data_IF_908968399452
#
_entry.id   IF_908968399452
#
_cell.length_a   1.000
_cell.length_b   1.000
_cell.length_c   1.000
_cell.angle_alpha   90.00
_cell.angle_beta   90.00
_cell.angle_gamma   90.00
#
_symmetry.space_group_name_H-M   'P 1'
#
loop_
_entity.id
_entity.type
_entity.pdbx_description
1 polymer ?
#
# COMPACT_ATOMS: atom_id res chain seq x y z
N UNK A 1 -2.12 -26.04 15.47
CA UNK A 1 -1.78 -25.00 16.70
C UNK A 1 -2.07 -23.47 16.59
N UNK A 2 -0.79 -23.25 15.93
CA UNK A 2 -0.36 -22.08 15.67
C UNK A 2 -1.02 -21.11 14.86
N UNK A 3 -1.45 -21.80 13.88
CA UNK A 3 -2.23 -21.47 12.76
C UNK A 3 -3.61 -21.05 12.79
N UNK A 4 -4.35 -21.42 13.93
CA UNK A 4 -5.26 -21.65 13.62
C UNK A 4 -5.71 -20.68 15.18
N UNK A 5 -5.21 -20.26 15.76
CA UNK A 5 -4.39 -19.20 16.70
C UNK A 5 -4.68 -17.57 15.96
N UNK A 6 -3.82 -17.72 14.95
CA UNK A 6 -3.21 -16.59 14.14
C UNK A 6 -4.80 -16.38 13.58
N UNK A 7 -5.15 -17.55 12.36
CA UNK A 7 -6.46 -17.37 12.20
C UNK A 7 -7.37 -16.52 12.91
N UNK A 8 -7.85 -17.52 14.43
CA UNK A 8 -8.91 -16.73 15.38
C UNK A 8 -8.34 -15.43 15.54
N UNK A 9 -7.22 -14.51 15.52
CA UNK A 9 -6.70 -13.71 15.83
C UNK A 9 -7.12 -12.73 14.91
N UNK A 10 -6.66 -12.66 13.66
CA UNK A 10 -6.96 -12.21 12.26
C UNK A 10 -8.41 -11.73 12.02
N UNK A 11 -9.29 -12.62 12.13
CA UNK A 11 -10.92 -13.04 12.17
C UNK A 11 -11.08 -12.19 13.29
N UNK A 12 -11.30 -12.19 14.21
CA UNK A 12 -11.28 -11.06 15.47
C UNK A 12 -11.30 -9.51 15.21
N UNK A 13 -10.03 -9.51 14.36
CA UNK A 13 -9.67 -7.95 14.42
C UNK A 13 -10.45 -7.27 13.31
N UNK A 14 -10.34 -7.80 12.24
CA UNK A 14 -11.35 -7.60 11.38
C UNK A 14 -12.45 -7.56 11.46
N UNK A 15 -13.35 -8.65 12.11
CA UNK A 15 -14.62 -8.60 11.62
C UNK A 15 -15.14 -7.64 12.94
N UNK A 16 -14.75 -6.96 14.35
CA UNK A 16 -15.02 -6.61 15.29
C UNK A 16 -14.53 -5.05 15.14
N UNK A 17 -12.89 -4.84 15.00
CA UNK A 17 -12.31 -3.62 15.29
C UNK A 17 -11.65 -2.80 13.98
N UNK A 18 -11.35 -3.79 13.22
CA UNK A 18 -10.36 -2.64 12.01
C UNK A 18 -12.06 -2.20 11.24
N UNK A 19 -12.86 -2.76 10.60
CA UNK A 19 -13.62 -2.45 9.95
C UNK A 19 -14.10 -1.06 10.84
N UNK A 20 -14.98 -1.17 11.81
CA UNK A 20 -15.51 -0.27 12.46
C UNK A 20 -14.30 1.32 12.52
N UNK A 21 -13.51 0.75 13.41
CA UNK A 21 -12.15 1.96 13.11
C UNK A 21 -12.29 2.60 11.64
N UNK A 22 -11.69 1.44 10.88
CA UNK A 22 -11.21 2.19 9.42
C UNK A 22 -12.44 3.07 8.84
N UNK A 23 -13.39 2.25 8.56
CA UNK A 23 -14.55 2.76 8.18
C UNK A 23 -15.56 4.44 8.95
N UNK A 24 -15.33 4.31 9.99
CA UNK A 24 -15.27 5.24 11.08
C UNK A 24 -14.52 6.06 10.71
N UNK A 25 -12.79 6.39 11.39
CA UNK A 25 -11.62 7.64 10.74
C UNK A 25 -11.75 7.66 9.27
N UNK A 26 -12.24 6.69 8.42
CA UNK A 26 -12.47 7.26 6.61
C UNK A 26 -13.22 8.27 6.55
N UNK A 27 -14.38 7.77 7.26
CA UNK A 27 -15.99 8.97 6.82
C UNK A 27 -15.86 10.23 7.89
N UNK A 28 -15.17 10.34 8.84
CA UNK A 28 -14.58 11.28 10.02
C UNK A 28 -14.25 11.99 8.98
N UNK A 29 -12.71 12.31 8.47
CA UNK A 29 -12.02 12.48 8.06
C UNK A 29 -11.96 13.04 6.69
N UNK A 30 -12.88 12.08 5.93
CA UNK A 30 -13.70 13.00 4.66
C UNK A 30 -14.72 13.97 5.22
N UNK A 31 -15.57 13.63 5.91
CA UNK A 31 -16.63 14.56 6.60
C UNK A 31 -15.44 16.18 7.08
N UNK A 32 -14.98 15.73 7.45
CA UNK A 32 -13.88 17.08 8.53
C UNK A 32 -12.82 17.99 7.29
N UNK A 33 -12.32 17.02 6.39
CA UNK A 33 -11.66 17.44 5.06
C UNK A 33 -12.61 18.13 3.91
N UNK A 34 -14.05 17.84 4.09
CA UNK A 34 -14.91 18.35 3.11
C UNK A 34 -14.88 17.73 1.66
N UNK A 35 -14.79 16.45 1.98
CA UNK A 35 -14.43 15.65 0.64
C UNK A 35 -13.21 16.25 -0.05
N UNK A 36 -12.13 16.29 -0.16
CA UNK A 36 -10.77 16.33 -0.44
C UNK A 36 -10.67 15.55 -1.82
N UNK A 37 -11.32 14.39 -1.70
CA UNK A 37 -10.81 13.57 -2.87
C UNK A 37 -11.50 13.79 -3.99
N UNK A 38 -12.59 15.47 -3.97
CA UNK A 38 -13.13 15.28 -5.49
C UNK A 38 -12.60 17.14 -5.47
N UNK A 39 -12.79 17.90 -4.20
CA UNK A 39 -12.36 19.22 -4.24
C UNK A 39 -10.79 19.55 -4.55
N UNK A 40 -10.01 18.44 -4.43
CA UNK A 40 -8.57 18.77 -3.96
C UNK A 40 -7.79 17.86 -5.04
N UNK A 41 -8.83 17.06 -5.76
CA UNK A 41 -7.67 16.75 -7.21
C UNK A 41 -7.00 16.78 -8.07
N UNK A 42 -7.30 18.50 -8.42
CA UNK A 42 -6.65 18.61 -9.04
C UNK A 42 -5.13 19.54 -8.95
N UNK A 43 -5.69 19.67 -7.27
CA UNK A 43 -4.11 20.18 -6.73
C UNK A 43 -3.11 19.04 -6.82
N UNK A 44 -3.72 17.45 -6.25
CA UNK A 44 -3.24 16.53 -5.74
C UNK A 44 -2.81 16.12 -7.26
N UNK A 45 -3.20 16.21 -9.06
CA UNK A 45 -2.26 16.10 -9.91
C UNK A 45 -1.28 17.19 -10.09
N UNK A 46 -1.24 18.24 -9.61
CA UNK A 46 -0.11 19.24 -9.58
C UNK A 46 1.08 19.33 -8.72
N UNK A 47 0.97 18.86 -7.65
CA UNK A 47 1.52 18.58 -6.62
C UNK A 47 2.45 17.66 -7.12
N UNK A 48 2.04 16.27 -7.83
CA UNK A 48 2.43 15.09 -8.03
C UNK A 48 3.46 15.82 -9.10
N UNK A 49 4.04 16.81 -9.98
CA UNK A 49 4.50 16.72 -10.72
C UNK A 49 5.60 18.18 -10.64
N UNK A 50 5.35 18.82 -9.53
CA UNK A 50 5.87 19.82 -8.75
C UNK A 50 7.18 19.78 -8.31
N UNK A 51 8.16 20.50 -8.73
CA UNK A 51 9.35 20.30 -8.64
C UNK A 51 9.99 20.48 -6.84
N UNK A 52 11.28 19.73 -6.30
CA UNK A 52 11.78 20.18 -5.64
C UNK A 52 12.70 21.03 -5.56
N UNK A 53 12.38 21.85 -3.86
CA UNK A 53 13.00 23.45 -3.94
C UNK A 53 14.74 23.09 -3.55
N UNK A 54 14.99 21.90 -3.66
CA UNK A 54 16.49 21.37 -3.57
C UNK A 54 16.98 20.72 -5.02
N UNK A 55 17.18 20.73 -6.09
CA UNK A 55 17.53 19.96 -7.57
C UNK A 55 18.29 18.42 -6.69
N UNK A 56 18.83 18.41 -5.56
CA UNK A 56 19.01 16.61 -4.88
C UNK A 56 18.36 16.84 -4.01
N UNK A 57 16.97 17.09 -4.05
CA UNK A 57 16.16 16.80 -3.43
C UNK A 57 15.18 15.71 -3.48
N UNK A 58 14.30 14.30 -2.52
CA UNK A 58 13.51 13.45 -3.38
C UNK A 58 12.04 14.68 -3.83
N UNK A 59 11.55 14.40 -4.89
CA UNK A 59 10.57 15.17 -5.27
C UNK A 59 9.45 14.30 -5.35
N UNK A 60 8.13 15.28 -5.13
CA UNK A 60 6.58 14.25 -5.29
C UNK A 60 6.39 13.63 -5.65
N UNK A 61 6.84 13.17 -7.01
CA UNK A 61 6.56 11.95 -7.95
C UNK A 61 7.49 11.31 -7.39
N UNK A 62 8.92 11.21 -7.24
CA UNK A 62 9.60 10.17 -6.44
C UNK A 62 9.12 9.83 -5.29
N UNK A 63 8.86 10.11 -4.15
CA UNK A 63 8.34 9.97 -3.23
C UNK A 63 6.74 9.10 -3.39
N UNK A 64 5.80 9.50 -4.82
CA UNK A 64 4.68 9.04 -4.53
C UNK A 64 5.10 7.47 -5.45
N UNK A 65 6.34 7.13 -6.20
CA UNK A 65 6.66 5.84 -6.65
C UNK A 65 7.39 5.17 -6.26
N UNK A 66 8.08 5.89 -4.97
CA UNK A 66 8.85 4.56 -3.29
C UNK A 66 7.61 4.09 -2.86
N UNK A 67 6.17 4.76 -2.45
CA UNK A 67 5.33 4.41 -1.93
C UNK A 67 4.10 3.87 -2.52
N UNK A 68 4.02 4.05 -3.95
CA UNK A 68 3.03 3.37 -5.00
C UNK A 68 3.79 1.82 -5.02
N UNK A 69 5.74 1.96 -5.04
CA UNK A 69 5.92 0.43 -5.13
C UNK A 69 5.73 -0.20 -4.38
N UNK A 70 5.76 0.10 -3.23
CA UNK A 70 5.18 -0.99 -2.02
C UNK A 70 3.40 -1.35 -2.16
N UNK A 71 2.70 -0.41 -2.57
CA UNK A 71 1.33 -0.63 -2.93
C UNK A 71 1.03 -1.33 -4.29
N UNK A 72 1.88 -0.75 -5.20
CA UNK A 72 1.11 -1.51 -5.98
C UNK A 72 1.97 -2.66 -6.60
N UNK A 73 1.50 -3.98 -6.04
CA UNK A 73 2.48 -4.97 -5.62
C UNK A 73 1.34 -6.21 -6.01
N UNK A 74 1.71 -7.72 -5.48
CA UNK A 74 0.92 -8.76 -5.34
C UNK A 74 -0.13 -8.67 -5.04
N UNK A 75 -0.88 -7.64 -4.32
CA UNK A 75 -2.11 -7.45 -3.37
C UNK A 75 -2.92 -6.90 -4.60
N UNK A 76 -2.51 -6.27 -5.96
CA UNK A 76 -3.46 -5.76 -6.68
C UNK A 76 -4.06 -6.57 -7.78
N UNK A 77 -3.29 -7.73 -7.83
CA UNK A 77 -3.28 -9.29 -9.09
C UNK A 77 -4.25 -10.36 -7.88
N UNK A 78 -3.23 -10.81 -7.13
CA UNK A 78 -3.37 -12.02 -6.27
C UNK A 78 -4.51 -11.58 -5.29
N UNK A 79 -4.58 -10.45 -4.44
CA UNK A 79 -5.53 -10.05 -3.39
C UNK A 79 -6.94 -9.37 -4.00
N UNK A 80 -6.43 -8.91 -5.05
CA UNK A 80 -7.63 -8.94 -5.65
C UNK A 80 -8.43 -10.45 -5.65
N UNK A 81 -8.21 -11.69 -6.90
CA UNK A 81 -8.46 -12.31 -6.78
C UNK A 81 -8.73 -13.49 -5.54
N UNK A 82 -7.86 -12.91 -4.50
CA UNK A 82 -8.75 -14.00 -3.50
C UNK A 82 -10.17 -13.47 -2.93
N UNK A 83 -9.75 -11.83 -2.67
CA UNK A 83 -11.03 -11.39 -2.52
C UNK A 83 -12.17 -11.73 -2.88
N UNK A 84 -11.91 -11.53 -4.44
CA UNK A 84 -13.28 -11.84 -5.44
C UNK A 84 -13.86 -13.89 -5.47
N UNK A 85 -12.76 -14.33 -4.98
CA UNK A 85 -12.66 -15.91 -5.28
C UNK A 85 -13.32 -16.73 -3.51
N UNK A 86 -13.22 -15.73 -2.48
CA UNK A 86 -14.01 -15.79 -1.49
C UNK A 86 -15.19 -15.13 -1.18
N UNK A 87 -14.96 -13.68 -1.23
CA UNK A 87 -16.48 -13.12 -1.03
C UNK A 87 -17.44 -12.54 -2.25
N UNK A 88 -17.12 -13.27 -3.43
CA UNK A 88 -17.78 -12.46 -4.86
C UNK A 88 -17.64 -11.36 -5.29
N UNK A 89 -17.99 -11.05 -6.34
CA UNK A 89 -18.42 -9.84 -7.48
C UNK A 89 -18.45 -8.97 -6.12
N UNK A 90 -19.55 -8.74 -5.54
CA UNK A 90 -19.45 -7.48 -4.31
C UNK A 90 -17.87 -6.71 -3.39
N UNK A 91 -16.99 -7.77 -3.20
CA UNK A 91 -16.11 -7.62 -2.91
C UNK A 91 -15.38 -6.05 -3.56
N UNK A 92 -15.23 -6.01 -4.94
CA UNK A 92 -14.87 -5.10 -5.42
C UNK A 92 -15.38 -3.93 -5.08
N UNK A 93 -16.63 -3.83 -5.01
CA UNK A 93 -17.65 -2.32 -4.00
C UNK A 93 -16.98 -1.82 -3.27
N UNK A 94 -16.94 -3.29 -2.69
CA UNK A 94 -16.07 -2.50 -0.95
C UNK A 94 -14.71 -2.16 -0.66
N UNK A 95 -13.99 -2.80 -1.78
CA UNK A 95 -12.53 -2.32 -2.37
C UNK A 95 -12.48 -0.61 -2.80
N UNK A 96 -13.76 -0.37 -3.42
CA UNK A 96 -13.73 0.84 -3.95
C UNK A 96 -14.21 2.12 -2.29
N UNK A 97 -14.69 1.70 -2.00
CA UNK A 97 -15.59 2.19 -0.89
C UNK A 97 -14.33 2.39 0.25
N UNK A 98 -13.73 1.47 0.87
CA UNK A 98 -12.52 1.78 1.25
C UNK A 98 -11.64 2.44 1.21
N UNK A 99 -11.32 2.55 -0.16
CA UNK A 99 -10.26 3.43 -0.85
C UNK A 99 -10.67 4.93 -0.83
N UNK A 100 -12.04 4.79 -1.32
CA UNK A 100 -12.35 6.20 -1.18
C UNK A 100 -12.48 7.17 -0.36
N UNK A 101 -12.86 6.65 1.01
CA UNK A 101 -13.02 7.32 2.28
C UNK A 101 -11.82 7.01 2.69
N UNK A 102 -10.86 5.79 2.85
CA UNK A 102 -9.27 5.63 3.34
C UNK A 102 -8.54 6.47 2.66
N UNK A 103 -8.47 7.12 1.60
CA UNK A 103 -7.77 8.57 0.77
C UNK A 103 -7.98 9.89 1.87
N UNK A 104 -8.76 9.45 2.86
CA UNK A 104 -8.72 10.99 3.62
C UNK A 104 -7.73 10.85 4.62
N UNK A 105 -8.12 9.11 5.01
CA UNK A 105 -6.90 8.87 6.10
C UNK A 105 -5.48 9.16 5.69
N UNK A 106 -5.40 8.82 4.19
CA UNK A 106 -3.81 8.96 3.53
C UNK A 106 -3.69 10.57 3.89
N UNK A 107 -4.37 11.50 3.30
CA UNK A 107 -3.82 12.72 3.14
C UNK A 107 -3.96 13.28 4.75
N UNK A 108 -4.37 12.51 5.73
CA UNK A 108 -4.19 13.15 7.08
C UNK A 108 -2.81 12.88 7.48
N UNK A 109 -2.94 11.30 7.67
CA UNK A 109 -1.29 10.56 8.31
C UNK A 109 -0.03 11.17 7.50
N UNK A 110 0.05 11.41 5.70
CA UNK A 110 0.73 11.80 5.35
C UNK A 110 1.27 13.19 5.28
N UNK A 111 0.59 14.48 5.60
CA UNK A 111 0.49 15.78 6.23
C UNK A 111 1.02 15.41 6.98
N UNK A 112 0.52 14.53 8.39
CA UNK A 112 1.54 14.47 9.99
C UNK A 112 2.90 14.27 9.72
N UNK A 113 3.17 13.22 8.45
CA UNK A 113 4.57 12.77 9.05
C UNK A 113 5.49 14.08 7.98
N UNK A 114 4.76 15.05 7.38
CA UNK A 114 5.62 15.92 6.54
C UNK A 114 5.73 17.36 7.57
N UNK A 115 4.80 17.16 8.53
CA UNK A 115 4.72 18.53 9.31
C UNK A 115 5.99 17.93 10.55
N UNK A 116 6.24 17.06 11.02
CA UNK A 116 6.96 16.35 11.83
C UNK A 116 8.38 15.88 11.42
N UNK A 117 8.32 15.76 10.02
CA UNK A 117 9.89 15.13 9.37
C UNK A 117 11.18 15.98 10.13
N UNK A 118 12.02 15.16 10.01
CA UNK A 118 13.48 16.12 10.51
C UNK A 118 14.35 15.47 9.68
N UNK A 119 15.10 16.83 9.29
CA UNK A 119 16.62 16.26 8.03
C UNK A 119 17.52 15.84 8.86
N UNK A 120 18.02 14.74 8.56
CA UNK A 120 19.34 13.92 8.47
C UNK A 120 20.61 14.72 8.34
N UNK A 121 21.50 13.90 8.76
CA UNK A 121 22.94 14.74 8.39
C UNK A 121 23.27 14.37 7.37
N UNK A 122 23.04 13.34 6.83
CA UNK A 122 23.00 13.18 5.18
C UNK A 122 21.71 13.98 4.16
N UNK A 123 21.07 15.19 4.89
CA UNK A 123 20.66 15.67 4.12
C UNK A 123 19.45 15.27 3.52
N UNK A 124 19.03 14.18 3.58
CA UNK A 124 17.65 13.35 3.71
C UNK A 124 16.25 14.04 4.40
N UNK A 125 15.42 13.61 4.26
CA UNK A 125 14.10 13.78 5.18
C UNK A 125 13.89 12.64 5.73
N UNK A 126 13.59 12.65 6.59
CA UNK A 126 13.25 11.34 7.77
C UNK A 126 11.55 11.27 8.19
N UNK A 127 10.95 11.19 8.46
CA UNK A 127 9.19 10.85 9.10
C UNK A 127 8.73 9.98 9.26
N UNK A 128 7.16 9.84 9.48
CA UNK A 128 6.45 8.82 9.66
C UNK A 128 5.59 8.73 11.02
N UNK A 129 5.02 7.96 10.97
CA UNK A 129 3.88 7.58 12.81
C UNK A 129 4.88 7.72 13.96
N UNK A 130 6.72 7.12 14.00
CA UNK A 130 6.99 7.13 14.90
C UNK A 130 7.43 8.15 15.14
N UNK A 131 7.86 9.13 14.24
CA UNK A 131 8.11 10.95 14.57
C UNK A 131 6.78 11.87 14.90
N UNK A 132 6.01 11.99 14.07
CA UNK A 132 4.33 11.88 14.86
C UNK A 132 4.15 12.09 16.13
N UNK A 133 4.10 10.19 16.63
CA UNK A 133 4.02 9.92 17.79
C UNK A 133 4.98 10.89 18.73
N UNK A 134 6.19 10.40 18.29
CA UNK A 134 7.36 11.03 19.58
C UNK A 134 7.29 12.53 19.73
N UNK A 135 6.95 13.09 18.68
CA UNK A 135 6.85 15.04 18.73
C UNK A 135 6.02 15.96 19.38
N UNK A 136 4.61 14.78 18.90
CA UNK A 136 3.32 15.14 19.30
C UNK A 136 2.60 14.55 20.78
N UNK A 137 2.78 13.65 20.34
CA UNK A 137 2.23 13.02 21.70
C UNK A 137 3.01 12.81 22.74
N UNK A 138 4.64 12.90 22.86
CA UNK A 138 5.58 12.55 23.60
C UNK A 138 5.49 11.06 24.53
N UNK A 139 5.44 10.35 23.49
CA UNK A 139 4.77 8.96 23.34
C UNK A 139 6.66 8.16 22.43
N UNK A 140 7.44 8.20 23.01
CA UNK A 140 8.82 7.53 22.15
C UNK A 140 8.48 5.74 22.58
N UNK A 141 7.62 5.07 23.53
CA UNK A 141 7.76 3.32 23.96
C UNK A 141 6.52 3.11 22.38
N UNK A 142 5.48 4.04 22.49
CA UNK A 142 4.60 3.50 21.16
C UNK A 142 4.93 3.99 19.73
N UNK A 143 5.99 5.04 20.14
CA UNK A 143 6.54 4.87 18.60
C UNK A 143 7.67 3.97 18.57
N UNK A 144 8.41 3.52 19.10
CA UNK A 144 9.37 2.18 19.03
C UNK A 144 7.80 0.89 18.80
N UNK A 145 7.09 0.69 19.59
CA UNK A 145 6.11 -0.36 19.26
C UNK A 145 6.02 -0.34 17.82
N UNK A 146 5.28 1.12 17.84
CA UNK A 146 4.94 0.85 16.08
C UNK A 146 5.92 0.70 14.90
N UNK A 147 7.18 1.28 15.57
CA UNK A 147 8.25 0.29 14.34
C UNK A 147 8.88 -0.67 14.30
N UNK A 148 9.05 -1.33 16.01
CA UNK A 148 8.77 -2.93 15.33
C UNK A 148 7.30 -3.74 14.98
N UNK A 149 7.04 -3.40 14.69
CA UNK A 149 5.28 -3.82 14.68
C UNK A 149 5.70 -3.82 12.89
N UNK A 150 5.83 -2.38 12.35
CA UNK A 150 6.15 -2.31 10.72
C UNK A 150 7.42 -2.72 10.22
N UNK A 151 8.14 -2.98 11.13
CA UNK A 151 9.57 -3.99 10.13
C UNK A 151 8.70 -5.64 10.83
N UNK A 152 8.25 -5.80 11.31
CA UNK A 152 7.65 -7.21 11.36
C UNK A 152 6.60 -7.39 10.16
N UNK A 153 5.94 -6.01 9.53
CA UNK A 153 5.13 -6.15 8.53
C UNK A 153 5.71 -6.35 7.35
N UNK A 154 6.73 -5.65 7.47
CA UNK A 154 7.10 -4.95 5.75
C UNK A 154 8.56 -5.84 5.25
N UNK A 155 9.55 -5.74 6.43
CA UNK A 155 10.63 -6.84 6.28
C UNK A 155 10.38 -8.30 6.03
N UNK A 156 9.17 -8.37 7.26
CA UNK A 156 9.28 -10.36 6.92
C UNK A 156 7.77 -10.66 6.39
N UNK A 157 6.57 -10.25 7.15
CA UNK A 157 4.89 -10.52 6.76
C UNK A 157 5.46 -10.72 5.26
N UNK A 158 5.19 -9.18 4.78
CA UNK A 158 5.04 -8.54 3.45
C UNK A 158 5.87 -9.33 2.29
N UNK A 159 6.89 -8.95 2.80
CA UNK A 159 7.95 -9.84 1.91
C UNK A 159 7.72 -11.23 1.54
N UNK A 160 7.50 -11.90 2.61
CA UNK A 160 7.57 -13.45 2.37
C UNK A 160 6.35 -13.57 1.44
N UNK A 161 5.11 -13.04 1.78
CA UNK A 161 3.98 -13.24 0.71
C UNK A 161 4.12 -12.85 -0.22
N UNK A 162 4.66 -11.57 -0.48
CA UNK A 162 4.95 -11.21 -1.92
C UNK A 162 5.63 -12.24 -2.82
N UNK A 163 7.30 -12.91 -2.15
CA UNK A 163 7.56 -14.05 -3.24
C UNK A 163 6.98 -15.13 -3.45
N UNK A 164 6.22 -15.74 -1.90
CA UNK A 164 5.09 -16.80 -2.51
C UNK A 164 3.98 -16.60 -3.75
N UNK A 165 3.75 -15.27 -3.29
CA UNK A 165 2.65 -14.59 -4.77
C UNK A 165 3.04 -14.77 -5.83
N UNK A 166 4.68 -14.35 -5.94
CA UNK A 166 5.22 -14.06 -7.52
C UNK A 166 5.57 -16.01 -7.75
N UNK A 167 6.03 -16.77 -7.14
CA UNK A 167 6.46 -17.94 -7.60
C UNK A 167 5.35 -19.13 -7.81
N UNK A 168 4.07 -18.45 -7.14
CA UNK A 168 2.91 -19.61 -7.31
C UNK A 168 2.22 -19.05 -8.96
N UNK A 169 2.78 -17.97 -9.31
CA UNK A 169 2.55 -18.22 -10.89
C UNK A 169 2.90 -18.89 -11.67
N UNK A 170 3.91 -19.46 -11.20
CA UNK A 170 5.01 -20.37 -12.09
C UNK A 170 3.88 -21.58 -12.47
N UNK A 171 3.07 -21.45 -11.41
CA UNK A 171 2.30 -23.37 -11.34
C UNK A 171 1.43 -23.60 -12.69
N UNK A 172 1.27 -23.10 -13.22
CA UNK A 172 0.66 -22.79 -14.69
C UNK A 172 1.75 -24.09 -15.42
N UNK A 173 3.09 -23.45 -15.72
CA UNK A 173 4.18 -23.75 -16.65
C UNK A 173 4.23 -25.47 -16.55
N UNK A 174 4.48 -26.19 -17.75
CA UNK A 174 5.08 -27.38 -17.46
C UNK A 174 6.23 -28.23 -16.63
N UNK A 175 6.79 -27.07 -16.82
CA UNK A 175 8.42 -26.92 -15.88
C UNK A 175 8.56 -27.09 -14.49
N UNK A 176 7.57 -26.18 -13.98
CA UNK A 176 7.33 -26.44 -12.49
C UNK A 176 7.19 -27.87 -11.81
N UNK A 177 7.99 -27.76 -10.76
CA UNK A 177 7.72 -28.80 -9.70
C UNK A 177 7.75 -28.28 -8.73
N UNK A 178 7.02 -28.71 -7.86
CA UNK A 178 6.05 -28.14 -6.32
C UNK A 178 7.26 -28.14 -5.32
N UNK A 179 8.29 -29.21 -5.22
CA UNK A 179 9.09 -29.52 -4.50
C UNK A 179 10.54 -28.75 -4.43
N UNK A 180 11.02 -27.79 -6.04
CA UNK A 180 12.25 -27.12 -6.04
C UNK A 180 12.06 -25.64 -7.01
N UNK A 181 11.19 -25.76 -7.49
CA UNK A 181 11.07 -24.80 -8.78
C UNK A 181 10.41 -23.25 -7.25
N UNK A 182 9.69 -23.68 -6.21
CA UNK A 182 9.51 -22.44 -5.22
C UNK A 182 10.97 -21.71 -4.67
N UNK A 183 11.84 -22.86 -4.60
CA UNK A 183 13.00 -22.27 -4.08
C UNK A 183 13.85 -21.59 -4.73
N UNK A 184 13.61 -22.41 -6.00
CA UNK A 184 14.72 -21.35 -7.45
C UNK A 184 14.26 -20.49 -7.21
N UNK A 185 13.04 -20.14 -7.73
CA UNK A 185 12.52 -18.39 -8.06
C UNK A 185 12.54 -17.65 -6.88
N UNK A 186 12.43 -17.93 -5.18
CA UNK A 186 12.83 -17.40 -4.20
C UNK A 186 14.23 -17.27 -4.08
N UNK A 187 14.83 -17.75 -4.53
CA UNK A 187 16.45 -18.00 -4.58
C UNK A 187 16.88 -16.76 -5.68
N UNK A 188 16.30 -16.49 -6.93
CA UNK A 188 16.53 -15.84 -7.65
C UNK A 188 16.16 -14.19 -7.73
N UNK A 189 14.60 -14.43 -7.01
CA UNK A 189 14.22 -13.52 -6.30
C UNK A 189 15.22 -12.74 -5.18
N UNK A 190 15.27 -13.45 -4.17
CA UNK A 190 16.27 -12.60 -3.19
C UNK A 190 17.83 -12.49 -3.65
N UNK A 191 18.08 -12.49 -4.57
CA UNK A 191 19.08 -12.43 -5.18
C UNK A 191 19.54 -10.63 -5.98
N UNK A 192 18.66 -11.03 -6.55
CA UNK A 192 18.61 -9.48 -7.57
C UNK A 192 17.48 -8.50 -6.22
N UNK A 193 16.54 -9.12 -5.30
CA UNK A 193 16.16 -7.79 -4.33
C UNK A 193 17.47 -7.38 -3.39
N UNK A 194 17.96 -8.50 -3.08
CA UNK A 194 19.38 -8.09 -2.40
C UNK A 194 20.62 -7.42 -2.88
N UNK A 195 20.80 -7.44 -3.88
CA UNK A 195 21.77 -6.95 -5.14
C UNK A 195 21.18 -5.34 -4.84
N UNK A 196 19.88 -5.00 -5.32
CA UNK A 196 19.43 -3.68 -5.21
C UNK A 196 19.33 -3.04 -3.99
N UNK A 197 18.86 -3.86 -2.50
CA UNK A 197 18.95 -3.16 -1.46
C UNK A 197 20.25 -2.76 -0.81
N UNK A 198 21.30 -3.41 -1.70
CA UNK A 198 22.75 -3.42 -0.80
C UNK A 198 23.36 -1.75 -1.52
N UNK A 199 22.55 -1.19 -2.84
CA UNK A 199 23.09 0.27 -3.23
C UNK A 199 22.26 0.98 -2.59
N UNK A 200 21.09 0.83 -1.46
CA UNK A 200 20.73 1.94 -0.17
C UNK A 200 19.78 2.06 -0.86
N UNK A 201 18.90 4.19 -0.43
CA UNK A 201 18.06 4.25 -0.71
C UNK A 201 17.90 5.11 -2.05
N UNK A 202 18.90 5.60 -2.61
CA UNK A 202 19.01 6.48 -3.74
C UNK A 202 18.72 5.72 -4.94
N UNK A 203 19.00 4.04 -4.80
CA UNK A 203 19.03 3.07 -5.68
C UNK A 203 17.53 2.80 -5.76
N UNK A 204 17.06 2.37 -4.75
CA UNK A 204 15.41 1.77 -4.59
C UNK A 204 15.08 3.13 -5.30
N UNK A 205 14.88 4.37 -5.14
CA UNK A 205 14.17 5.76 -5.45
C UNK A 205 14.78 5.72 -7.20
N UNK A 206 15.55 5.80 -7.42
CA UNK A 206 15.86 5.73 -9.17
C UNK A 206 15.72 4.37 -10.02
N UNK A 207 15.58 2.86 -9.30
CA UNK A 207 14.59 1.91 -9.92
C UNK A 207 13.07 2.10 -9.46
N UNK A 208 12.52 2.34 -8.64
CA UNK A 208 10.87 2.51 -8.41
C UNK A 208 10.55 3.54 -9.26
N UNK A 209 11.30 4.98 -9.48
CA UNK A 209 10.45 5.99 -10.29
C UNK A 209 10.74 5.57 -12.06
N UNK A 210 11.63 4.47 -12.16
CA UNK A 210 11.58 4.15 -13.68
C UNK A 210 10.40 3.08 -13.55
N UNK A 211 10.58 1.49 -13.40
CA UNK A 211 9.95 0.49 -13.07
C UNK A 211 8.34 0.81 -12.89
N UNK A 212 8.01 1.35 -11.85
CA UNK A 212 6.66 1.69 -11.65
C UNK A 212 5.18 2.38 -12.18
N UNK A 213 6.08 3.51 -12.62
CA UNK A 213 5.09 3.92 -14.09
C UNK A 213 4.76 3.45 -15.06
N UNK A 214 5.84 2.70 -15.89
CA UNK A 214 6.39 1.69 -16.96
C UNK A 214 5.51 0.23 -16.54
N UNK A 215 5.72 -0.26 -15.69
CA UNK A 215 4.59 -1.40 -15.28
C UNK A 215 3.09 -1.10 -15.27
N UNK A 216 2.66 0.17 -14.65
CA UNK A 216 1.39 0.37 -14.07
C UNK A 216 0.69 0.69 -15.63
N UNK A 217 1.47 1.21 -16.52
CA UNK A 217 0.79 1.86 -17.60
C UNK A 217 1.07 0.39 -18.71
N UNK A 218 1.51 -0.43 -18.60
CA UNK A 218 1.46 -1.70 -19.37
C UNK A 218 0.19 -2.67 -19.20
N UNK A 219 0.31 -2.17 -17.60
CA UNK A 219 -0.97 -3.20 -16.77
C UNK A 219 -1.95 -2.82 -16.89
N UNK A 220 -2.75 -1.38 -17.23
CA UNK A 220 -3.69 -0.79 -17.24
C UNK A 220 -4.02 -0.88 -18.90
N UNK A 221 -3.36 -0.83 -19.93
CA UNK A 221 -3.26 -0.77 -21.69
C UNK A 221 -3.58 -2.05 -21.64
N UNK A 222 -3.03 -4.05 -21.23
CA UNK A 222 -3.58 -4.83 -21.15
C UNK A 222 -5.12 -4.86 -20.41
N UNK A 223 -5.54 -4.75 -19.44
CA UNK A 223 -6.59 -4.24 -19.14
C UNK A 223 -7.84 -3.77 -19.61
N UNK A 224 -7.76 -2.61 -20.22
CA UNK A 224 -8.25 -2.15 -21.20
C UNK A 224 -8.14 -2.81 -23.16
N UNK A 225 -7.12 -3.35 -23.08
CA UNK A 225 -7.30 -4.29 -24.24
C UNK A 225 -8.70 -5.51 -24.21
N UNK A 226 -8.73 -6.25 -22.68
CA UNK A 226 -9.62 -7.49 -22.11
C UNK A 226 -11.26 -6.84 -22.30
N UNK A 227 -10.87 -5.66 -21.42
CA UNK A 227 -12.11 -5.11 -21.25
C UNK A 227 -12.89 -4.91 -22.72
N UNK A 228 -11.90 -4.36 -23.21
CA UNK A 228 -12.52 -4.20 -25.26
C UNK A 228 -12.78 -5.73 -25.60
N UNK A 229 -12.31 -6.33 -26.13
CA UNK A 229 -12.98 -7.47 -26.45
C UNK A 229 -13.72 -8.51 -25.63
N UNK A 230 -14.22 -8.07 -24.16
CA UNK A 230 -14.52 -8.88 -23.63
C UNK A 230 -16.12 -7.55 -23.04
N UNK A 231 -16.21 -6.99 -23.89
CA UNK A 231 -17.31 -5.34 -23.80
C UNK A 231 -18.81 -5.77 -23.35
N UNK A 232 -19.20 -7.38 -24.19
CA UNK A 232 -20.44 -7.46 -24.04
C UNK A 232 -20.67 -7.79 -22.18
N UNK A 233 -19.89 -8.34 -21.62
CA UNK A 233 -19.94 -8.98 -20.19
C UNK A 233 -19.92 -7.71 -19.17
N UNK A 234 -19.69 -6.54 -19.67
CA UNK A 234 -19.42 -5.58 -18.60
C UNK A 234 -20.47 -5.36 -17.73
N UNK A 235 -21.42 -4.82 -18.81
CA UNK A 235 -22.73 -4.14 -17.80
C UNK A 235 -23.61 -5.49 -16.89
N UNK A 236 -23.68 -6.86 -16.73
CA UNK A 236 -23.33 -8.12 -16.20
C UNK A 236 -22.37 -7.43 -14.94
N UNK A 237 -21.12 -7.56 -15.36
CA UNK A 237 -19.92 -7.81 -14.22
C UNK A 237 -20.61 -6.59 -13.74
N UNK A 238 -20.89 -5.51 -13.65
CA UNK A 238 -21.36 -4.21 -12.51
C UNK A 238 -22.72 -4.54 -12.08
N UNK A 239 -23.43 -5.23 -12.55
CA UNK A 239 -24.80 -5.38 -12.24
C UNK A 239 -24.38 -6.56 -10.96
N UNK A 240 -23.87 -7.16 -11.03
CA UNK A 240 -22.93 -8.14 -9.96
C UNK A 240 -22.31 -7.79 -9.09
N UNK A 241 -21.52 -6.26 -9.34
CA UNK A 241 -20.94 -6.25 -8.11
C UNK A 241 -21.74 -5.62 -7.12
N UNK A 242 -22.69 -4.83 -7.84
CA UNK A 242 -23.84 -3.54 -7.13
C UNK A 242 -24.40 -4.81 -6.13
N UNK A 243 -25.08 -5.85 -7.10
CA UNK A 243 -26.09 -6.95 -6.51
C UNK A 243 -25.71 -7.72 -5.21
N UNK A 244 -24.60 -8.22 -5.50
CA UNK A 244 -23.53 -8.58 -4.26
C UNK A 244 -22.96 -8.14 -2.94
N UNK A 245 -23.11 -6.81 -3.67
CA UNK A 245 -21.90 -5.72 -2.55
C UNK A 245 -22.57 -5.77 -1.56
N UNK A 246 -24.30 -5.97 -1.68
CA UNK A 246 -25.32 -5.86 -0.30
C UNK A 246 -26.26 -6.94 -0.04
N UNK A 247 -25.75 -7.76 -0.34
CA UNK A 247 -25.87 -9.39 0.53
C UNK A 247 -25.85 -9.61 2.30
N UNK A 248 -26.99 -8.59 2.57
CA UNK A 248 -27.30 -8.92 4.29
C UNK A 248 -27.13 -10.41 4.66
N UNK A 249 -27.82 -11.20 4.14
CA UNK A 249 -27.60 -12.69 4.71
C UNK A 249 -26.17 -13.25 4.83
N UNK A 250 -25.18 -12.73 3.81
CA UNK A 250 -23.76 -13.21 3.80
C UNK A 250 -23.47 -12.50 5.04
N UNK A 251 -23.69 -11.24 4.44
CA UNK A 251 -22.89 -10.15 5.75
C UNK A 251 -23.14 -9.91 7.31
N UNK A 252 -24.25 -10.56 7.40
CA UNK A 252 -24.56 -11.01 9.00
C UNK A 252 -24.57 -12.41 9.40
N UNK A 253 -24.51 -13.61 8.11
CA UNK A 253 -24.60 -14.82 8.55
C UNK A 253 -23.13 -15.24 8.37
N UNK A 254 -22.51 -14.74 7.63
CA UNK A 254 -21.23 -15.27 7.61
C UNK A 254 -19.91 -14.34 7.25
N UNK A 255 -19.72 -13.19 7.94
CA UNK A 255 -19.08 -11.66 8.20
C UNK A 255 -17.96 -12.21 7.43
N UNK A 256 -16.79 -13.28 7.76
CA UNK A 256 -15.81 -13.44 7.50
C UNK A 256 -15.83 -13.73 6.51
N UNK A 257 -16.50 -14.25 5.55
CA UNK A 257 -16.46 -14.56 4.03
C UNK A 257 -17.12 -13.67 3.08
N UNK A 258 -18.04 -12.71 3.85
CA UNK A 258 -18.80 -11.97 2.70
C UNK A 258 -17.72 -10.95 1.83
N UNK A 259 -18.39 -10.42 1.01
CA UNK A 259 -17.93 -9.62 0.30
C UNK A 259 -17.37 -8.11 0.80
N UNK A 260 -17.73 -7.35 1.54
CA UNK A 260 -17.38 -6.30 2.35
C UNK A 260 -16.35 -6.78 3.41
N UNK A 261 -16.16 -7.94 3.89
CA UNK A 261 -14.87 -8.52 5.03
C UNK A 261 -13.78 -8.46 3.86
N UNK A 262 -14.06 -9.02 3.14
CA UNK A 262 -12.98 -10.08 1.66
C UNK A 262 -12.45 -8.30 1.15
N UNK A 263 -13.32 -7.38 0.89
CA UNK A 263 -13.31 -6.20 -0.10
C UNK A 263 -12.41 -5.63 1.01
N UNK A 264 -13.17 -4.89 1.93
CA UNK A 264 -12.27 -4.12 3.10
C UNK A 264 -10.36 -4.91 3.60
N UNK A 265 -10.86 -6.18 3.47
CA UNK A 265 -9.06 -6.60 3.96
C UNK A 265 -8.10 -6.83 2.89
N UNK A 266 -8.74 -6.79 1.76
CA UNK A 266 -7.91 -6.92 0.54
C UNK A 266 -7.75 -5.53 0.04
N UNK A 267 -8.59 -4.54 0.31
CA UNK A 267 -8.85 -3.22 -0.09
C UNK A 267 -7.43 -2.99 0.73
N UNK A 268 -7.51 -2.87 2.45
CA UNK A 268 -6.67 -2.11 3.12
C UNK A 268 -5.51 -2.73 2.84
N UNK A 269 -5.29 -4.05 2.37
CA UNK A 269 -3.92 -4.92 2.21
C UNK A 269 -3.43 -4.07 0.68
N UNK A 270 -3.88 -3.99 -0.02
CA UNK A 270 -3.65 -3.18 -1.52
C UNK A 270 -2.77 -1.55 -1.40
N UNK A 271 -4.01 -0.48 -0.76
CA UNK A 271 -3.89 0.50 -0.60
C UNK A 271 -3.29 1.72 0.51
N UNK A 272 -3.00 0.37 1.58
CA UNK A 272 -2.07 0.75 3.16
C UNK A 272 -3.02 1.99 3.69
N UNK A 273 -4.04 2.19 3.59
CA UNK A 273 -4.37 3.91 3.54
C UNK A 273 -5.06 3.64 5.30
N UNK A 274 -4.05 4.32 6.11
CA UNK A 274 -4.82 4.66 7.77
C UNK A 274 -3.59 3.31 8.48
N UNK A 275 -2.78 3.06 7.73
CA UNK A 275 -1.81 1.95 8.44
C UNK A 275 -0.18 2.70 8.81
N UNK A 276 -0.18 3.53 8.31
CA UNK A 276 1.24 4.74 8.54
C UNK A 276 2.22 4.34 7.98
N UNK A 277 1.75 3.26 6.82
CA UNK A 277 3.40 2.93 6.14
C UNK A 277 3.87 4.03 4.82
N UNK A 278 2.69 4.67 4.03
CA UNK A 278 2.91 5.56 3.05
C UNK A 278 3.42 6.79 3.95
N UNK A 279 3.23 7.77 4.77
CA UNK A 279 4.08 8.30 5.97
C UNK A 279 5.48 8.56 5.48
N UNK A 280 5.94 7.26 6.23
CA UNK A 280 7.75 7.01 5.65
C UNK A 280 8.41 7.23 4.22
N UNK A 281 7.40 7.30 3.07
CA UNK A 281 8.12 7.56 2.21
C UNK A 281 7.62 8.93 1.72
N UNK A 282 6.50 9.59 2.06
CA UNK A 282 5.87 10.95 1.95
C UNK A 282 7.02 11.84 2.77
N UNK A 283 7.06 11.68 3.83
CA UNK A 283 8.01 12.35 4.28
C UNK A 283 9.55 12.79 4.45
N UNK A 284 9.89 12.06 3.01
CA UNK A 284 11.14 11.99 1.92
C UNK A 284 10.95 12.89 1.47
N UNK A 285 10.18 13.57 0.98
CA UNK A 285 9.85 14.10 -0.37
C UNK A 285 9.92 16.20 0.42
N UNK A 286 10.98 16.70 -0.46
CA UNK A 286 10.83 18.08 -0.19
C UNK A 286 9.95 19.05 -0.89
N UNK A 287 8.87 19.74 -0.71
CA UNK A 287 7.58 20.02 -0.90
C UNK A 287 7.51 21.74 0.10
N UNK A 288 6.96 22.72 -0.39
CA UNK A 288 7.14 23.42 -0.18
C UNK A 288 5.24 23.71 1.13
N UNK A 289 4.59 22.67 0.97
CA UNK A 289 3.76 22.68 2.06
C UNK A 289 3.52 21.28 2.58
N UNK A 290 3.17 21.37 3.88
CA UNK A 290 2.73 19.59 4.01
C UNK A 290 1.41 18.92 3.29
N UNK A 291 0.19 19.63 3.25
CA UNK A 291 -0.95 19.27 2.18
C UNK A 291 -0.27 18.61 0.88
N UNK A 292 0.52 19.05 0.07
CA UNK A 292 0.85 18.70 -0.87
C UNK A 292 1.64 17.32 -1.16
N UNK A 293 2.00 16.86 -0.49
CA UNK A 293 2.25 15.18 0.04
C UNK A 293 0.99 14.39 0.52
N UNK A 294 0.16 14.91 1.52
CA UNK A 294 -0.60 14.43 1.82
C UNK A 294 -2.01 14.39 0.30
N UNK A 295 -1.73 15.13 -0.48
CA UNK A 295 -2.79 15.54 -1.97
C UNK A 295 -2.31 14.26 -2.69
N UNK A 296 -1.06 14.07 -2.52
CA UNK A 296 0.04 13.15 -3.44
C UNK A 296 -0.26 11.26 -2.81
N UNK A 297 -0.54 11.33 -1.36
CA UNK A 297 -1.02 10.08 -1.26
C UNK A 297 -2.00 9.54 -1.18
N UNK A 298 -2.95 10.87 -0.99
CA UNK A 298 -4.73 10.45 -1.61
C UNK A 298 -4.99 9.86 -2.95
N UNK A 299 -4.25 10.83 -3.48
CA UNK A 299 -3.91 10.23 -5.36
C UNK A 299 -3.05 8.69 -5.60
N UNK A 300 -2.54 8.77 -4.74
CA UNK A 300 -1.87 6.90 -4.51
C UNK A 300 -2.86 6.25 -4.48
N UNK A 301 -3.53 6.24 -3.23
CA UNK A 301 -5.20 5.02 -3.21
C UNK A 301 -5.51 4.90 -4.46
N UNK A 302 -5.98 6.03 -4.99
CA UNK A 302 -6.96 5.92 -6.10
C UNK A 302 -6.28 5.03 -6.89
N UNK A 303 -5.02 5.61 -7.20
CA UNK A 303 -4.08 4.92 -8.76
C UNK A 303 -3.95 3.31 -7.76
N UNK A 304 -3.63 2.70 -7.20
CA UNK A 304 -3.30 1.46 -6.62
C UNK A 304 -5.22 1.25 -6.51
N UNK A 305 -5.91 1.32 -5.89
CA UNK A 305 -7.27 0.46 -5.81
C UNK A 305 -8.50 0.86 -6.68
N UNK A 306 -8.69 2.42 -7.20
CA UNK A 306 -9.78 2.46 -8.02
C UNK A 306 -9.20 2.25 -9.77
N UNK A 307 -7.93 2.66 -9.74
CA UNK A 307 -7.25 2.28 -11.09
C UNK A 307 -6.97 0.07 -11.14
N UNK A 308 -5.92 0.08 -10.51
CA UNK A 308 -5.31 -1.15 -10.55
C UNK A 308 -5.86 -2.11 -10.33
N UNK A 309 -6.11 -2.08 -8.63
CA UNK A 309 -7.30 -2.95 -8.84
C UNK A 309 -8.25 -3.56 -9.50
N UNK A 310 -8.94 -2.29 -9.92
CA UNK A 310 -10.04 -2.28 -10.36
C UNK A 310 -10.05 -2.51 -12.07
N UNK A 311 -8.56 -2.82 -12.33
CA UNK A 311 -8.54 -3.12 -14.10
C UNK A 311 -8.37 -4.59 -13.75
N UNK A 312 -7.53 -5.33 -12.46
CA UNK A 312 -7.63 -7.16 -12.12
C UNK A 312 -9.05 -7.16 -12.26
N UNK A 313 -9.68 -6.49 -11.74
CA UNK A 313 -11.38 -7.18 -11.16
C UNK A 313 -11.91 -7.49 -12.55
N UNK A 314 -11.85 -6.05 -13.47
CA UNK A 314 -12.73 -6.12 -14.74
C UNK A 314 -12.25 -7.26 -15.45
N UNK A 315 -10.52 -7.49 -15.73
CA UNK A 315 -9.73 -8.50 -16.27
C UNK A 315 -10.21 -10.22 -16.28
N UNK A 316 -10.14 -10.05 -15.17
CA UNK A 316 -11.07 -11.60 -14.59
C UNK A 316 -13.04 -11.91 -14.51
N UNK A 317 -13.23 -10.38 -14.02
CA UNK A 317 -14.83 -11.15 -13.74
C UNK A 317 -15.39 -10.95 -15.33
N UNK A 318 -14.51 -10.16 -16.48
CA UNK A 318 -15.36 -10.26 -17.88
C UNK A 318 -15.26 -11.05 -18.56
N UNK A 319 -14.21 -12.07 -17.99
CA UNK A 319 -13.28 -13.35 -18.84
C UNK A 319 -14.83 -14.58 -18.99
N UNK A 320 -15.43 -14.41 -17.83
CA UNK A 320 -16.59 -15.75 -18.16
C UNK A 320 -16.25 -16.64 -16.75
N UNK A 321 -15.04 -16.72 -16.56
CA UNK A 321 -14.94 -17.70 -15.85
C UNK A 321 -15.18 -17.59 -14.23
N UNK A 322 -15.52 -18.41 -14.22
CA UNK A 322 -16.14 -17.94 -12.90
C UNK A 322 -15.44 -18.00 -11.59
N UNK A 323 -15.21 -17.27 -10.74
CA UNK A 323 -14.37 -17.25 -9.51
C UNK A 323 -14.89 -18.47 -8.71
N UNK A 324 -13.57 -18.86 -7.81
CA UNK A 324 -13.90 -20.49 -7.15
C UNK A 324 -13.02 -20.33 -6.26
N UNK A 325 -13.16 -20.91 -5.05
CA UNK A 325 -12.06 -21.07 -3.74
C UNK A 325 -10.92 -21.40 -4.11
N UNK A 326 -10.85 -22.41 -4.49
CA UNK A 326 -10.13 -23.67 -5.55
C UNK A 326 -8.90 -22.65 -6.45
N UNK A 327 -9.69 -22.01 -6.84
CA UNK A 327 -8.74 -20.91 -8.37
C UNK A 327 -8.46 -20.19 -7.48
N UNK A 328 -8.65 -19.78 -5.97
CA UNK A 328 -7.87 -18.41 -5.40
C UNK A 328 -6.43 -18.11 -5.90
N UNK A 329 -6.68 -16.44 -6.00
CA UNK A 329 -4.69 -16.17 -6.51
C UNK A 329 -4.42 -16.40 -7.72
N UNK A 330 -3.39 -16.83 -8.07
CA UNK A 330 -2.67 -16.76 -9.72
C UNK A 330 -3.67 -17.33 -10.27
N UNK A 331 -4.11 -18.87 -10.00
CA UNK A 331 -4.24 -19.90 -11.23
C UNK A 331 -5.76 -18.87 -11.67
N UNK A 332 -6.51 -18.28 -10.92
CA UNK A 332 -7.55 -17.80 -11.62
C UNK A 332 -7.65 -16.47 -12.28
N UNK A 333 -6.49 -15.83 -11.99
CA UNK A 333 -6.66 -14.66 -12.99
C UNK A 333 -5.55 -15.20 -13.95
N UNK A 334 -4.91 -16.11 -14.29
CA UNK A 334 -4.53 -16.62 -15.39
C UNK A 334 -4.93 -17.63 -16.29
N UNK A 335 -6.23 -17.98 -15.55
CA UNK A 335 -6.87 -18.92 -16.54
C UNK A 335 -8.23 -17.92 -17.04
N UNK A 336 -8.29 -16.44 -16.50
CA UNK A 336 -9.17 -15.61 -16.89
C UNK A 336 -8.63 -15.11 -18.32
N UNK A 337 -7.15 -14.56 -18.07
CA UNK A 337 -6.56 -13.77 -19.20
C UNK A 337 -6.55 -15.03 -20.20
N UNK A 338 -6.14 -15.93 -19.80
CA UNK A 338 -5.73 -17.14 -21.13
C UNK A 338 -7.18 -17.29 -21.80
N UNK A 339 -8.32 -17.55 -21.25
CA UNK A 339 -9.57 -17.08 -22.49
C UNK A 339 -9.70 -15.93 -22.92
N UNK A 340 -9.11 -14.72 -22.64
CA UNK A 340 -9.33 -13.54 -23.15
C UNK A 340 -7.99 -13.27 -24.26
N UNK A 341 -7.10 -13.83 -23.85
CA UNK A 341 -5.40 -13.50 -24.98
C UNK A 341 -4.98 -14.96 -25.05
N UNK A 342 -5.37 -15.73 -25.04
CA UNK A 342 -5.01 -17.14 -24.89
C UNK A 342 -3.80 -17.61 -24.26
N UNK A 343 -2.60 -18.13 -24.91
CA UNK A 343 -0.79 -18.49 -24.12
C UNK A 343 -0.83 -16.70 -23.50
N UNK A 344 -0.82 -15.98 -23.84
CA UNK A 344 -0.14 -14.96 -23.84
C UNK A 344 -0.88 -14.58 -22.58
N UNK A 345 -1.54 -14.31 -22.28
CA UNK A 345 -2.81 -14.19 -20.54
C UNK A 345 -1.66 -14.51 -19.59
N UNK A 346 -1.36 -15.89 -19.20
CA UNK A 346 -1.00 -16.45 -18.17
C UNK A 346 0.92 -15.78 -18.10
N UNK A 347 0.87 -15.40 -19.64
CA UNK A 347 2.57 -14.95 -19.53
C UNK A 347 2.71 -13.80 -19.19
N UNK A 348 1.95 -12.76 -19.42
CA UNK A 348 1.86 -11.72 -18.91
C UNK A 348 1.82 -11.56 -17.37
N UNK A 349 0.89 -12.38 -16.93
CA UNK A 349 0.56 -12.44 -15.39
C UNK A 349 2.03 -12.07 -14.56
N UNK A 350 2.79 -13.92 -15.38
CA UNK A 350 3.79 -14.04 -14.50
C UNK A 350 4.60 -12.32 -14.65
N UNK A 351 5.24 -12.37 -16.09
CA UNK A 351 5.79 -11.10 -15.90
C UNK A 351 5.34 -9.69 -15.13
N UNK A 352 4.39 -9.35 -14.88
CA UNK A 352 3.49 -8.54 -14.08
C UNK A 352 3.93 -8.94 -12.85
N UNK A 353 3.79 -10.25 -12.37
CA UNK A 353 3.93 -10.26 -11.08
C UNK A 353 5.59 -10.53 -10.69
N UNK A 354 6.50 -10.54 -11.93
CA UNK A 354 7.79 -10.59 -11.31
C UNK A 354 8.17 -9.08 -11.05
N UNK A 355 7.52 -8.27 -11.60
CA UNK A 355 7.79 -6.67 -11.60
C UNK A 355 7.05 -6.05 -10.57
N UNK A 356 5.74 -6.32 -10.34
CA UNK A 356 5.46 -6.19 -9.08
C UNK A 356 5.60 -6.68 -7.81
N UNK A 357 6.18 -7.74 -7.57
CA UNK A 357 6.95 -8.23 -6.60
C UNK A 357 8.01 -7.66 -6.18
N UNK A 358 9.11 -7.07 -7.32
CA UNK A 358 10.18 -6.81 -7.14
C UNK A 358 10.15 -5.33 -6.45
N UNK A 359 9.41 -4.64 -7.03
CA UNK A 359 9.16 -3.64 -6.59
C UNK A 359 8.73 -3.37 -5.36
N UNK A 360 7.80 -3.87 -5.10
CA UNK A 360 6.98 -4.25 -3.52
C UNK A 360 8.46 -4.61 -2.39
N UNK A 361 9.13 -5.39 -2.71
CA UNK A 361 10.50 -5.79 -2.07
C UNK A 361 10.98 -4.38 -1.72
N UNK A 362 11.51 -3.51 -2.95
CA UNK A 362 12.01 -2.67 -2.70
C UNK A 362 11.51 -1.32 -1.72
N UNK A 363 9.97 -1.63 -2.12
CA UNK A 363 9.16 -0.16 -1.24
C UNK A 363 9.12 -0.32 -0.06
N UNK A 364 8.76 -2.04 0.60
CA UNK A 364 9.26 -2.27 2.01
C UNK A 364 9.97 -1.84 2.70
N UNK A 365 11.20 -2.10 2.33
CA UNK A 365 12.76 -2.06 2.46
C UNK A 365 13.05 -0.70 2.79
N UNK A 366 12.63 0.16 1.97
CA UNK A 366 12.62 1.76 1.60
C UNK A 366 12.08 1.94 3.52
N UNK A 367 10.74 1.81 3.77
CA UNK A 367 10.14 1.69 4.66
C UNK A 367 11.12 1.53 5.83
N UNK A 368 11.42 0.06 5.79
CA UNK A 368 12.35 -0.28 7.28
C UNK A 368 13.69 0.49 7.40
N UNK A 369 14.11 0.77 6.14
CA UNK A 369 15.75 1.69 6.55
C UNK A 369 14.90 3.19 6.89
N UNK A 370 14.25 3.71 6.81
CA UNK A 370 13.27 5.24 7.35
C UNK A 370 13.53 4.89 8.98
N UNK A 371 12.50 3.79 9.49
CA UNK A 371 11.97 2.81 11.07
C UNK A 371 13.65 2.91 11.48
N UNK A 372 14.85 2.37 10.98
CA UNK A 372 15.97 1.88 11.57
C UNK A 372 16.72 3.49 11.89
N UNK A 373 16.74 4.25 10.99
CA UNK A 373 17.19 5.48 11.11
C UNK A 373 16.71 6.04 12.43
N UNK A 374 15.30 6.25 12.89
CA UNK A 374 14.51 6.79 13.87
C UNK A 374 14.58 5.86 15.30
N UNK A 375 15.11 4.08 15.12
CA UNK A 375 14.92 3.82 16.37
C UNK A 375 16.76 4.16 16.75
N UNK A 376 17.82 3.89 15.72
CA UNK A 376 19.20 4.26 16.24
C UNK A 376 18.81 6.12 16.18
N UNK A 377 17.87 6.55 16.34
CA UNK A 377 18.38 8.45 16.28
C UNK A 377 19.19 8.71 15.54
N UNK A 378 19.57 8.45 14.18
CA UNK A 378 20.56 8.39 13.15
C UNK A 378 20.59 7.71 12.17
N UNK A 379 21.78 7.46 11.03
CA UNK A 379 21.78 6.45 10.31
C UNK A 379 22.79 5.54 11.36
N UNK A 380 22.21 3.99 11.60
CA UNK A 380 22.67 3.12 11.77
C UNK A 380 23.93 2.80 10.98
N UNK A 381 25.48 2.23 11.90
CA UNK A 381 26.53 1.37 10.86
C UNK A 381 25.92 1.00 10.00
N UNK A 382 26.90 1.42 8.75
CA UNK A 382 27.24 0.61 7.69
C UNK A 382 26.76 -0.89 7.34
N UNK A 383 27.25 -1.89 8.64
CA UNK A 383 27.73 -3.08 8.46
C UNK A 383 26.22 -3.88 9.30
N UNK A 384 25.63 -2.68 10.16
CA UNK A 384 23.85 -2.97 10.89
C UNK A 384 23.38 -3.05 9.32
N UNK A 385 23.23 -1.84 8.75
CA UNK A 385 22.14 -1.91 6.94
C UNK A 385 22.50 -3.42 6.22
N UNK A 386 24.08 -3.26 6.10
CA UNK A 386 24.16 -4.81 5.39
C UNK A 386 23.66 -6.10 5.77
N UNK A 387 23.94 -5.96 7.20
CA UNK A 387 22.84 -7.58 7.82
C UNK A 387 21.20 -7.35 7.53
N UNK A 388 21.17 -6.36 8.17
CA UNK A 388 19.91 -6.19 7.82
C UNK A 388 19.16 -6.22 6.76
N UNK A 389 19.77 -6.34 5.35
CA UNK A 389 19.15 -6.12 4.13
C UNK A 389 19.66 -7.15 3.57
N UNK A 390 20.88 -7.98 4.25
CA UNK A 390 20.97 -9.87 3.71
C UNK A 390 19.74 -10.37 4.14
N UNK A 391 19.03 -10.48 5.73
CA UNK A 391 18.21 -10.82 6.33
C UNK A 391 16.93 -10.68 5.71
N UNK A 392 16.77 -9.56 5.33
CA UNK A 392 15.74 -9.27 4.38
C UNK A 392 15.39 -10.21 3.22
N UNK A 393 16.70 -10.02 2.79
CA UNK A 393 17.12 -11.17 1.45
C UNK A 393 16.20 -12.77 1.50
N UNK A 394 17.25 -13.18 2.53
CA UNK A 394 16.64 -14.16 3.55
C UNK A 394 15.37 -14.82 3.40
N UNK A 395 14.52 -13.54 4.18
CA UNK A 395 13.21 -13.77 4.22
C UNK A 395 12.49 -13.87 2.90
N UNK A 396 12.65 -12.68 1.99
CA UNK A 396 11.93 -13.50 0.82
C UNK A 396 12.53 -14.77 0.29
N UNK A 397 13.59 -15.31 0.02
CA UNK A 397 13.77 -16.70 -0.05
C UNK A 397 12.85 -17.36 0.47
N UNK A 398 12.83 -17.63 1.90
CA UNK A 398 12.44 -18.40 2.75
C UNK A 398 10.96 -18.54 2.24
N UNK A 399 9.95 -17.34 2.16
CA UNK A 399 8.67 -17.00 1.97
C UNK A 399 7.93 -17.85 0.69
N UNK A 400 8.76 -17.93 -0.11
CA UNK A 400 8.62 -18.63 -1.63
C UNK A 400 8.28 -20.21 -1.30
N UNK A 401 8.77 -20.71 0.00
CA UNK A 401 8.42 -22.13 -0.15
C UNK A 401 7.69 -22.36 1.71
N UNK A 402 6.62 -21.07 1.91
CA UNK A 402 5.48 -21.30 2.75
C UNK A 402 4.12 -21.61 2.25
N UNK A 403 3.43 -22.51 3.11
CA UNK A 403 2.04 -21.57 3.21
C UNK A 403 1.51 -20.85 3.08
N UNK A 404 0.40 -20.83 2.07
CA UNK A 404 0.09 -19.41 1.76
C UNK A 404 -1.10 -18.81 2.85
N UNK A 405 -1.88 -19.84 3.40
CA UNK A 405 -2.71 -19.22 4.15
C UNK A 405 -2.28 -18.85 5.51
N UNK A 406 -0.95 -19.42 5.83
CA UNK A 406 -0.13 -18.80 6.92
C UNK A 406 0.60 -17.38 6.48
N UNK A 407 0.92 -17.35 5.83
CA UNK A 407 1.27 -16.26 5.11
C UNK A 407 -0.19 -14.93 4.99
N UNK A 408 -0.61 -14.94 4.53
CA UNK A 408 -1.79 -14.07 4.29
C UNK A 408 -2.43 -13.86 6.08
N UNK A 409 -2.27 -14.63 7.07
CA UNK A 409 -3.27 -14.54 8.32
C UNK A 409 -2.12 -13.76 8.98
N UNK A 410 -0.39 -14.24 9.01
CA UNK A 410 1.00 -13.40 9.45
C UNK A 410 0.46 -11.91 8.96
N UNK A 411 0.11 -11.66 7.93
CA UNK A 411 0.32 -10.23 7.16
C UNK A 411 -0.79 -9.56 7.46
N UNK A 412 -2.15 -10.42 7.65
CA UNK A 412 -2.93 -9.37 8.13
C UNK A 412 -3.16 -9.34 9.44
N UNK A 413 -2.63 -9.80 10.43
CA UNK A 413 -2.72 -9.56 12.14
C UNK A 413 -1.40 -8.27 12.08
N UNK A 414 -0.30 -8.50 11.46
CA UNK A 414 0.62 -7.62 11.49
C UNK A 414 0.07 -6.59 10.92
N UNK A 415 -0.39 -5.91 9.79
CA UNK A 415 -1.11 -5.01 9.58
C UNK A 415 -2.15 -4.23 10.17
N UNK A 416 -3.02 -5.26 10.57
CA UNK A 416 -3.90 -4.74 11.36
C UNK A 416 -3.71 -4.73 12.90
N UNK A 417 -2.52 -4.74 13.42
CA UNK A 417 -1.58 -3.98 14.74
C UNK A 417 -1.14 -2.39 14.28
N UNK A 418 -0.69 -2.34 13.29
CA UNK A 418 -0.15 -1.09 12.78
C UNK A 418 -1.37 -0.05 13.02
N UNK A 419 -2.78 -0.81 11.86
CA UNK A 419 -3.73 0.20 11.33
C UNK A 419 -4.25 0.31 13.30
N UNK A 420 -4.32 -0.41 14.11
CA UNK A 420 -4.93 -0.26 15.22
C UNK A 420 -3.88 0.66 16.49
N UNK A 421 -2.63 1.04 16.18
CA UNK A 421 -1.89 2.18 16.70
C UNK A 421 -1.78 3.29 15.60
N UNK A 422 -1.94 2.97 14.48
CA UNK A 422 -1.79 4.62 13.69
C UNK A 422 -3.78 5.25 13.78
N UNK A 423 -4.35 4.67 13.47
CA UNK A 423 -5.53 5.16 13.62
C UNK A 423 -6.01 6.13 14.20
N UNK A 424 -6.01 5.75 15.53
CA UNK A 424 -6.16 6.34 17.22
C UNK A 424 -5.26 7.63 17.16
N UNK A 425 -3.82 7.32 16.78
CA UNK A 425 -3.03 8.33 16.88
C UNK A 425 -3.43 9.41 16.03
N UNK A 426 -3.22 9.32 15.01
CA UNK A 426 -3.62 10.36 13.84
C UNK A 426 -5.24 11.14 14.01
N UNK A 427 -6.50 10.31 14.39
CA UNK A 427 -7.55 10.76 14.74
C UNK A 427 -6.96 11.55 16.01
N UNK A 428 -6.43 11.54 17.02
CA UNK A 428 -5.73 12.42 18.20
C UNK A 428 -5.12 13.91 17.67
N UNK A 429 -4.12 13.44 16.77
CA UNK A 429 -3.89 14.73 16.00
C UNK A 429 -4.21 15.45 14.74
N UNK A 430 -5.72 14.90 14.71
CA UNK A 430 -6.39 15.28 13.42
C UNK A 430 -6.46 16.49 12.98
N UNK A 431 -6.43 17.57 14.52
CA UNK A 431 -6.86 18.82 14.47
C UNK A 431 -5.30 19.58 13.64
N UNK A 432 -4.14 19.01 14.03
CA UNK A 432 -2.91 19.86 13.16
C UNK A 432 -3.05 19.63 12.00
N UNK A 433 -3.38 18.79 11.06
CA UNK A 433 -3.19 18.59 10.09
C UNK A 433 -4.79 19.00 9.37
N UNK A 434 -5.79 19.17 10.03
CA UNK A 434 -6.85 20.18 9.61
C UNK A 434 -6.35 21.97 9.36
N UNK A 435 -5.89 22.22 10.28
CA UNK A 435 -5.20 23.57 10.62
C UNK A 435 -4.46 24.16 9.79
N UNK A 436 -3.36 22.96 8.88
CA UNK A 436 -2.36 22.78 8.06
C UNK A 436 -3.26 22.97 6.73
N UNK A 437 -4.63 21.99 6.25
CA UNK A 437 -5.33 22.33 5.24
C UNK A 437 -5.82 23.53 4.91
N UNK A 438 -6.32 24.01 6.12
CA UNK A 438 -7.50 25.43 6.17
C UNK A 438 -5.81 26.27 5.62
N UNK A 439 -4.80 26.59 6.24
CA UNK A 439 -4.07 27.21 6.25
C UNK A 439 -3.33 27.19 4.77
N UNK A 440 -3.15 25.90 3.94
CA UNK A 440 -3.03 25.63 2.31
C UNK A 440 -4.25 26.35 1.50
N UNK A 441 -5.76 26.12 1.87
CA UNK A 441 -6.78 26.29 1.24
C UNK A 441 -6.79 28.15 1.27
N UNK A 442 -5.99 28.82 2.49
CA UNK A 442 -6.08 30.72 2.73
C UNK A 442 -5.34 30.79 1.42
N UNK A 443 -4.34 30.32 1.54
CA UNK A 443 -3.30 30.85 0.63
C UNK A 443 -3.15 30.79 -0.60
N UNK A 444 -3.98 29.34 -0.99
CA UNK A 444 -4.17 28.84 -2.05
C UNK A 444 -5.60 30.42 -2.79
N UNK A 445 -6.28 30.28 -2.05
CA UNK A 445 -7.53 31.36 -2.69
C UNK A 445 -6.87 32.81 -2.89
N UNK A 446 -5.83 33.35 -2.07
CA UNK A 446 -5.07 34.64 -2.16
C UNK A 446 -4.29 34.43 -3.82
N UNK A 447 -4.34 33.40 -4.22
CA UNK A 447 -3.53 33.36 -5.62
C UNK A 447 -2.18 32.93 -5.81
N UNK A 448 -1.45 32.80 -4.64
CA UNK A 448 0.01 31.91 -4.33
C UNK A 448 0.43 30.55 -4.49
N UNK A 449 1.76 30.26 -4.81
CA UNK A 449 1.84 28.96 -4.07
C UNK A 449 2.08 29.01 -2.76
N UNK A 450 1.11 28.06 -2.39
CA UNK A 450 1.36 27.47 -0.64
C UNK A 450 2.86 27.31 0.08
N UNK A 451 3.19 27.85 0.76
CA UNK A 451 4.16 27.71 1.64
C UNK A 451 3.94 27.92 3.62
N UNK A 452 4.33 26.46 3.34
CA UNK A 452 4.13 26.31 5.32
C UNK A 452 5.07 27.09 5.73
N UNK A 453 4.69 27.49 6.99
CA UNK A 453 5.30 27.95 8.21
C UNK A 453 4.78 27.59 9.57
N UNK A 454 5.20 26.37 10.36
CA UNK A 454 4.79 26.12 11.65
C UNK A 454 4.39 27.00 12.56
N UNK A 455 4.77 28.01 12.62
CA UNK A 455 4.36 29.07 13.67
C UNK A 455 2.50 29.77 13.12
N UNK A 456 2.59 29.76 11.77
CA UNK A 456 0.89 30.20 11.23
C UNK A 456 0.26 29.20 11.71
N UNK A 457 0.08 28.13 12.49
CA UNK A 457 -0.40 27.04 12.81
C UNK A 457 -0.68 26.61 14.36
N UNK A 458 0.53 27.54 14.91
CA UNK A 458 0.66 27.46 16.40
C UNK A 458 1.55 26.41 16.94
N UNK A 459 2.47 25.65 15.45
CA UNK A 459 3.76 24.80 16.47
C UNK A 459 5.22 25.25 16.17
N UNK A 460 5.20 26.32 16.63
CA UNK A 460 6.43 26.81 16.19
C UNK A 460 8.07 26.56 16.92
N UNK A 461 7.51 25.66 18.34
CA UNK A 461 8.61 24.90 18.52
C UNK A 461 8.34 23.69 18.78
N UNK A 462 7.11 22.99 18.08
CA UNK A 462 7.30 21.27 17.81
C UNK A 462 7.71 20.55 16.21
N UNK A 463 8.36 21.72 16.01
CA UNK A 463 9.06 21.12 14.01
C UNK A 463 10.25 21.52 14.04
N UNK A 464 11.15 20.49 13.58
CA UNK A 464 12.71 20.56 13.31
C UNK A 464 12.60 21.21 12.06
N UNK A 465 12.03 21.21 10.94
CA UNK A 465 11.98 21.27 9.37
C UNK A 465 11.53 22.09 9.17
N UNK A 466 10.19 23.08 9.70
CA UNK A 466 9.46 23.66 9.11
C UNK A 466 9.62 25.13 10.12
N UNK A 467 11.39 25.45 10.47
CA UNK A 467 11.01 26.52 11.52
C UNK A 467 10.86 27.83 11.00
#
# INVERSE_FOLDING_TARGET
MLGIIIDSISTFMYSKLLVILLIGAGIYFTIRTKLPQMRLFKDACKAVVEKPEDENGVSSFQALMVSTASRVGTGNIIGVSSAICIGGFGSVFWMWVIAIIGSASALIESTLAQIYKKKGKDGECYGGPAYYIEAALHCRPLAIVFCISMIATYAFGFNMLASYNLQSTFSEFSFYDTKWTPWIIGGILALITGWCLLGGGSRIVKVTSTLVPAMGVAYILIAVIVMIINHAYLPVVFSKIISEAFDFQAIFGAFAGSAMMQGIRRGLYSNEAGIGSAPNASASAQVSHPIKQGLVQMLSVFIDTLLLCTATAMMCLSSGIAPAQELQGAPWVQAALHESLGNFGPLFITVAMVLFAFTTLLGNCFYCDNLLNYIHKGQPSKGFMKGFRIVSSLVVFIGAGMEVSMLWNISDVLMGVMALINIPVILILSNTALKALADYEKQKKNGGNPVFRARDIGLEYETDYWG
#
